data_IF_048867523807
#
_entry.id   IF_048867523807
#
_cell.length_a   1.000
_cell.length_b   1.000
_cell.length_c   1.000
_cell.angle_alpha   90.00
_cell.angle_beta   90.00
_cell.angle_gamma   90.00
#
_symmetry.space_group_name_H-M   'P 1'
#
loop_
_entity.id
_entity.type
_entity.pdbx_description
1 polymer ?
#
# COMPACT_ATOMS: atom_id res chain seq x y z
N UNK A 1 -3.43 -7.59 9.76
CA UNK A 1 -5.22 -7.20 9.86
C UNK A 1 -5.42 -6.13 11.07
N UNK A 2 -4.79 -4.63 10.32
CA UNK A 2 -5.22 -3.66 11.08
C UNK A 2 -6.60 -2.92 11.46
N UNK A 3 -7.05 -3.65 12.18
CA UNK A 3 -8.67 -3.29 12.62
C UNK A 3 -8.25 -1.68 13.00
N UNK A 4 -7.10 -0.71 13.34
CA UNK A 4 -7.15 0.14 13.81
C UNK A 4 -5.93 1.30 12.64
N UNK A 5 -6.60 1.88 12.39
CA UNK A 5 -5.34 3.26 11.26
C UNK A 5 -4.11 3.74 12.07
N UNK A 6 -2.82 3.21 12.37
CA UNK A 6 -2.09 3.43 13.01
C UNK A 6 -1.37 4.91 13.34
N UNK A 7 -2.42 6.21 13.10
CA UNK A 7 -2.09 7.11 12.96
C UNK A 7 -3.52 7.98 13.52
N UNK A 8 -3.28 8.97 14.46
CA UNK A 8 -3.93 9.69 15.05
C UNK A 8 -3.97 11.22 14.00
N UNK A 9 -4.95 10.83 13.27
CA UNK A 9 -5.35 12.30 12.30
C UNK A 9 -5.13 13.31 12.78
N UNK A 10 -6.10 13.69 14.16
CA UNK A 10 -5.98 15.03 15.10
C UNK A 10 -5.14 15.56 15.40
N UNK A 11 -3.57 14.80 15.45
CA UNK A 11 -2.79 15.47 16.02
C UNK A 11 -1.75 15.92 14.99
N UNK A 12 -1.77 15.10 13.73
CA UNK A 12 -1.23 15.73 12.73
C UNK A 12 -1.54 17.18 11.98
N UNK A 13 -0.38 17.49 11.34
CA UNK A 13 -0.28 19.20 11.07
C UNK A 13 -1.09 18.96 9.77
N UNK A 14 -2.17 20.19 9.73
CA UNK A 14 -3.07 20.40 8.61
C UNK A 14 -2.40 20.24 7.37
N UNK A 15 -0.99 21.26 7.29
CA UNK A 15 -0.89 21.05 6.03
C UNK A 15 0.04 19.84 5.70
N UNK A 16 0.68 18.44 6.64
CA UNK A 16 0.65 17.36 6.46
C UNK A 16 -0.51 16.35 6.26
N UNK A 17 -1.83 16.68 6.78
CA UNK A 17 -2.85 15.80 6.68
C UNK A 17 -3.26 14.90 5.71
N UNK A 18 -3.21 15.61 4.37
CA UNK A 18 -3.53 14.77 3.20
C UNK A 18 -2.60 13.73 2.84
N UNK A 19 -1.14 14.43 3.56
CA UNK A 19 0.20 13.32 2.77
C UNK A 19 -0.21 12.03 3.45
N UNK A 20 -0.45 12.09 4.97
CA UNK A 20 -0.69 11.25 6.16
C UNK A 20 -2.17 10.30 5.89
N UNK A 21 -3.29 10.80 5.02
CA UNK A 21 -4.27 10.50 4.76
C UNK A 21 -4.02 8.83 3.53
N UNK A 22 -3.37 9.53 2.76
CA UNK A 22 -3.02 8.97 1.47
C UNK A 22 -1.76 7.63 2.04
N UNK A 23 -1.10 7.65 2.85
CA UNK A 23 -0.10 6.84 3.44
C UNK A 23 -0.95 5.99 4.31
N UNK A 24 -1.66 6.61 5.14
CA UNK A 24 -2.69 5.49 5.27
C UNK A 24 -3.37 4.74 4.51
N UNK A 25 -4.10 5.15 3.68
CA UNK A 25 -4.91 4.14 2.89
C UNK A 25 -3.86 3.01 1.93
N UNK A 26 -2.63 3.68 1.73
CA UNK A 26 -1.88 2.71 0.81
C UNK A 26 -1.29 1.41 1.97
N UNK A 27 -1.55 1.89 3.60
CA UNK A 27 -1.09 0.80 4.35
C UNK A 27 -2.51 -0.23 4.30
N UNK A 28 -3.78 0.77 3.77
CA UNK A 28 -4.95 -0.18 4.34
C UNK A 28 -4.16 -1.70 3.25
N UNK A 29 -4.64 -0.83 1.90
CA UNK A 29 -4.53 -2.08 0.80
C UNK A 29 -3.45 -2.56 1.04
N UNK A 30 -2.59 -2.47 1.42
CA UNK A 30 -1.27 -2.96 2.02
C UNK A 30 -1.84 -4.51 2.98
N UNK A 31 -2.15 -4.56 3.69
CA UNK A 31 -2.93 -5.60 4.60
C UNK A 31 -4.09 -6.06 4.08
N UNK A 32 -4.68 -5.47 3.20
CA UNK A 32 -5.77 -6.70 2.45
C UNK A 32 -4.81 -7.47 1.45
N UNK A 33 -4.12 -6.74 0.77
CA UNK A 33 -3.17 -8.08 -0.46
C UNK A 33 -2.90 -8.79 0.64
N UNK A 34 -2.21 -8.56 1.82
CA UNK A 34 -1.62 -9.83 2.51
C UNK A 34 -2.44 -10.45 2.75
N UNK A 35 -3.39 -9.97 3.17
CA UNK A 35 -4.19 -10.96 4.03
C UNK A 35 -5.34 -11.91 2.85
N UNK A 36 -5.78 -11.22 1.50
CA UNK A 36 -6.59 -12.12 0.84
C UNK A 36 -5.92 -13.38 0.51
N UNK A 37 -4.42 -12.64 -0.38
CA UNK A 37 -3.34 -13.66 -0.70
C UNK A 37 -3.27 -14.72 -0.33
N UNK A 38 -3.09 -14.65 1.98
CA UNK A 38 -2.75 -15.76 2.72
C UNK A 38 -3.98 -16.32 3.10
N UNK A 39 -5.08 -15.68 2.82
CA UNK A 39 -7.22 -16.67 2.94
C UNK A 39 -6.61 -17.40 1.61
N UNK A 40 -6.34 -17.04 0.63
CA UNK A 40 -6.55 -17.64 -0.80
C UNK A 40 -5.63 -18.96 -0.80
N UNK A 41 -4.45 -18.79 0.13
CA UNK A 41 -3.44 -20.01 0.09
C UNK A 41 -3.51 -21.00 1.06
N UNK A 42 -4.86 -20.68 1.92
CA UNK A 42 -4.96 -22.04 2.68
C UNK A 42 -6.70 -22.42 2.00
N UNK A 43 -7.62 -21.54 1.26
CA UNK A 43 -8.58 -22.11 0.99
C UNK A 43 -9.06 -23.44 -0.01
N UNK A 44 -9.54 -24.11 0.56
CA UNK A 44 -9.92 -25.28 -0.17
C UNK A 44 -11.15 -24.83 -1.15
N UNK A 45 -11.96 -24.14 -1.30
CA UNK A 45 -12.66 -24.20 -2.42
C UNK A 45 -12.40 -22.89 -3.41
N UNK A 46 -12.37 -23.55 -4.56
CA UNK A 46 -11.81 -23.28 -5.56
C UNK A 46 -12.71 -21.13 -5.97
N UNK A 47 -13.76 -21.61 -5.71
CA UNK A 47 -14.54 -20.08 -6.30
C UNK A 47 -13.73 -18.89 -5.21
N UNK A 48 -14.03 -19.39 -4.24
CA UNK A 48 -13.73 -18.38 -2.97
C UNK A 48 -11.94 -18.24 -3.09
N UNK A 49 -11.25 -18.87 -3.57
CA UNK A 49 -9.74 -18.55 -4.18
C UNK A 49 -9.51 -17.78 -4.74
N UNK A 50 -10.50 -18.09 -6.01
CA UNK A 50 -10.36 -17.32 -7.50
C UNK A 50 -10.83 -15.51 -6.68
N UNK A 51 -11.96 -15.59 -6.29
CA UNK A 51 -12.43 -14.50 -5.73
C UNK A 51 -11.57 -13.38 -5.05
N UNK A 52 -10.76 -14.23 -3.97
CA UNK A 52 -9.21 -13.42 -2.98
C UNK A 52 -8.84 -13.53 -3.90
N UNK A 53 -8.45 -13.96 -4.70
CA UNK A 53 -7.07 -13.61 -5.46
C UNK A 53 -7.64 -12.53 -6.78
N UNK A 54 -9.00 -12.51 -7.47
CA UNK A 54 -9.16 -11.31 -7.66
C UNK A 54 -9.45 -9.96 -7.50
N UNK A 55 -9.94 -10.19 -6.39
CA UNK A 55 -10.10 -8.46 -5.07
C UNK A 55 -7.92 -8.80 -4.91
N UNK A 56 -7.34 -9.22 -4.42
CA UNK A 56 -6.49 -8.87 -4.21
C UNK A 56 -5.27 -8.65 -4.96
N UNK A 57 -6.09 -8.51 -6.45
CA UNK A 57 -5.21 -8.06 -7.57
C UNK A 57 -5.98 -6.58 -7.61
N UNK A 58 -7.65 -6.32 -7.80
CA UNK A 58 -7.99 -4.82 -7.27
C UNK A 58 -6.88 -4.24 -6.48
N UNK A 59 -6.95 -4.38 -5.10
CA UNK A 59 -6.46 -4.26 -3.70
C UNK A 59 -5.07 -3.09 -4.28
N UNK A 60 -4.12 -4.08 -5.34
CA UNK A 60 -2.99 -3.79 -6.13
C UNK A 60 -2.98 -2.56 -7.04
N UNK A 61 -4.17 -2.27 -7.10
CA UNK A 61 -4.82 -1.30 -8.54
C UNK A 61 -4.65 0.15 -7.28
N UNK A 62 -5.70 -0.22 -6.32
CA UNK A 62 -5.50 0.77 -5.66
C UNK A 62 -4.40 1.55 -4.56
N UNK A 63 -3.37 0.03 -4.09
CA UNK A 63 -2.39 1.12 -4.32
C UNK A 63 -1.53 1.65 -4.69
N UNK A 64 -1.89 1.92 -6.24
CA UNK A 64 -1.08 2.56 -7.27
C UNK A 64 -2.08 3.60 -7.38
N UNK A 65 -3.09 4.24 -7.19
CA UNK A 65 -3.71 5.23 -7.67
C UNK A 65 -3.78 6.17 -6.32
N UNK A 66 -3.58 5.91 -4.54
CA UNK A 66 -3.38 6.54 -3.39
C UNK A 66 -1.67 7.14 -3.96
N UNK A 67 -0.79 5.72 -4.23
CA UNK A 67 0.35 6.37 -4.58
C UNK A 67 0.61 7.01 -5.63
N UNK A 68 -0.18 7.13 -6.97
CA UNK A 68 -0.02 8.48 -7.89
C UNK A 68 -0.64 9.52 -6.87
N UNK A 69 -1.48 10.04 -6.31
CA UNK A 69 -1.87 10.98 -5.85
C UNK A 69 -1.06 11.75 -4.76
N UNK A 70 -0.27 10.52 -3.62
CA UNK A 70 0.77 11.05 -2.62
C UNK A 70 1.67 11.64 -3.80
N UNK A 71 2.61 11.16 -4.65
CA UNK A 71 3.61 11.36 -5.55
C UNK A 71 3.11 12.69 -6.07
N UNK A 72 2.30 13.56 -6.29
CA UNK A 72 1.66 14.99 -6.47
C UNK A 72 2.10 15.95 -5.46
N UNK A 73 1.52 15.46 -3.72
CA UNK A 73 1.62 16.49 -2.74
C UNK A 73 3.26 16.12 -1.99
N UNK A 74 3.81 15.50 -2.40
CA UNK A 74 5.09 15.05 -1.30
C UNK A 74 6.31 14.84 -2.16
N UNK A 75 7.22 16.02 -2.77
CA UNK A 75 8.22 15.58 -3.63
C UNK A 75 9.32 15.06 -2.96
N UNK A 76 9.59 14.85 -1.98
CA UNK A 76 10.29 14.82 -0.76
C UNK A 76 10.02 12.59 -1.39
N UNK A 77 9.09 12.21 -1.41
CA UNK A 77 8.52 11.02 -1.56
C UNK A 77 9.15 10.59 -2.93
N UNK A 78 8.85 11.58 -3.96
CA UNK A 78 9.46 11.10 -5.39
C UNK A 78 11.17 11.22 -4.92
N UNK A 79 11.63 11.81 -4.80
CA UNK A 79 13.01 12.03 -5.00
C UNK A 79 13.81 10.53 -3.76
N UNK A 80 12.86 10.17 -2.65
CA UNK A 80 13.63 8.91 -1.98
C UNK A 80 13.18 7.75 -2.95
N UNK A 81 11.89 7.68 -3.38
CA UNK A 81 11.89 6.04 -4.10
C UNK A 81 12.70 6.39 -5.48
N UNK A 82 12.79 7.24 -6.18
CA UNK A 82 14.05 7.08 -7.20
C UNK A 82 15.35 6.16 -6.38
N UNK A 83 15.64 7.15 -5.39
CA UNK A 83 17.12 7.03 -4.34
C UNK A 83 16.56 5.52 -4.22
N UNK A 84 16.32 4.99 -3.34
CA UNK A 84 16.02 3.66 -3.09
C UNK A 84 15.75 2.33 -4.02
N UNK A 85 15.50 2.76 -5.85
CA UNK A 85 15.50 2.01 -6.41
C UNK A 85 17.03 1.80 -7.03
N UNK A 86 17.66 3.06 -6.70
CA UNK A 86 18.88 2.91 -7.55
C UNK A 86 19.70 2.50 -6.22
N UNK A 87 19.61 2.42 -5.03
CA UNK A 87 20.24 1.31 -3.93
C UNK A 87 19.67 0.00 -4.03
N UNK A 88 18.56 -0.03 -4.80
CA UNK A 88 18.26 -1.76 -4.52
C UNK A 88 19.18 -2.41 -5.70
N UNK A 89 19.45 -1.35 -7.03
CA UNK A 89 19.97 -2.02 -8.14
C UNK A 89 21.76 -2.22 -7.45
N UNK A 90 22.25 -1.02 -6.76
CA UNK A 90 23.39 -1.19 -5.95
C UNK A 90 23.83 -1.84 -5.15
N UNK A 91 22.88 -2.56 -4.41
CA UNK A 91 23.14 -3.73 -2.75
C UNK A 91 23.01 -4.88 -3.89
N UNK A 92 22.10 -5.35 -4.97
CA UNK A 92 21.18 -6.43 -5.24
C UNK A 92 22.02 -6.90 -6.67
N UNK A 93 23.06 -6.35 -7.64
CA UNK A 93 22.88 -6.11 -8.77
C UNK A 93 22.52 -6.34 -9.89
N UNK A 94 20.91 -6.18 -9.41
CA UNK A 94 19.87 -6.85 -10.16
C UNK A 94 18.92 -5.26 -10.49
#
# INVERSE_FOLDING_TARGET
MLSQIPINLEKVKKEDLDKEILRAAIIAELDAINLYEQMASVAKNEDIKMILLDVAGEEKTHVGEFQALLLRFDEEQVKELEEGKEEVEELTGK
#
